data_IF_782519377677
#
_entry.id   IF_782519377677
#
_cell.length_a   1.000
_cell.length_b   1.000
_cell.length_c   1.000
_cell.angle_alpha   90.00
_cell.angle_beta   90.00
_cell.angle_gamma   90.00
#
_symmetry.space_group_name_H-M   'P 1'
#
loop_
_entity.id
_entity.type
_entity.pdbx_description
1 polymer ?
#
# COMPACT_ATOMS: atom_id res chain seq x y z
N UNK A 1 4.14 -15.05 -54.93
CA UNK A 1 4.34 -14.47 -55.64
C UNK A 1 6.16 -14.05 -55.19
N UNK A 2 7.05 -14.33 -55.99
CA UNK A 2 8.25 -13.49 -55.32
C UNK A 2 8.36 -12.11 -55.69
N UNK A 3 8.99 -12.02 -54.24
CA UNK A 3 8.89 -10.37 -53.99
C UNK A 3 10.00 -9.52 -55.13
N UNK A 4 9.18 -8.67 -55.53
CA UNK A 4 9.95 -7.53 -56.84
C UNK A 4 10.95 -6.80 -56.15
N UNK A 5 11.80 -7.20 -56.29
CA UNK A 5 12.89 -6.03 -55.42
C UNK A 5 12.77 -4.73 -56.61
N UNK A 6 12.59 -3.87 -56.21
CA UNK A 6 13.10 -2.53 -57.00
C UNK A 6 14.13 -1.90 -57.23
N UNK A 7 14.75 -1.55 -58.37
CA UNK A 7 15.43 -0.81 -59.24
C UNK A 7 15.63 0.63 -59.24
N UNK A 8 16.86 0.72 -58.46
CA UNK A 8 17.47 2.37 -58.43
C UNK A 8 17.81 2.69 -60.44
N UNK A 9 17.63 3.75 -60.39
CA UNK A 9 18.72 4.61 -61.94
C UNK A 9 19.79 4.61 -61.44
N UNK A 10 20.36 4.25 -62.81
CA UNK A 10 22.36 4.95 -62.60
C UNK A 10 22.00 6.69 -63.21
N UNK A 11 22.88 7.54 -62.08
CA UNK A 11 22.74 8.82 -62.66
C UNK A 11 24.03 9.32 -63.29
N UNK A 12 23.83 10.44 -64.07
CA UNK A 12 25.76 10.55 -64.52
C UNK A 12 25.42 11.85 -63.97
N UNK A 13 26.76 12.50 -64.00
CA UNK A 13 27.05 13.87 -62.95
C UNK A 13 25.77 14.82 -63.42
N UNK A 14 24.99 15.05 -64.20
CA UNK A 14 24.00 15.65 -64.67
C UNK A 14 22.54 15.88 -64.27
N UNK A 15 22.38 14.41 -63.34
CA UNK A 15 20.91 13.95 -63.08
C UNK A 15 20.41 13.33 -64.32
N UNK A 16 20.93 13.20 -65.20
CA UNK A 16 20.32 11.83 -66.69
C UNK A 16 20.11 10.59 -66.15
N UNK A 17 19.34 10.03 -66.29
CA UNK A 17 19.21 8.13 -66.12
C UNK A 17 20.20 8.23 -67.57
N UNK A 18 21.26 6.60 -66.71
CA UNK A 18 22.01 6.30 -68.02
C UNK A 18 22.00 4.36 -67.98
N UNK A 19 21.30 4.02 -67.09
CA UNK A 19 20.70 2.82 -66.76
C UNK A 19 19.58 2.28 -65.93
N UNK A 20 19.66 1.00 -65.92
CA UNK A 20 18.60 0.09 -64.66
C UNK A 20 19.84 -0.23 -63.93
N UNK A 21 19.97 0.64 -62.71
CA UNK A 21 21.16 0.12 -61.41
C UNK A 21 20.16 -1.54 -60.86
N UNK A 22 21.16 -2.20 -60.54
CA UNK A 22 21.25 -3.51 -59.76
C UNK A 22 21.05 -2.84 -58.13
N UNK A 23 19.71 -3.40 -57.12
CA UNK A 23 20.08 -2.91 -55.90
C UNK A 23 21.29 -3.58 -55.49
N UNK A 24 22.01 -2.55 -54.82
CA UNK A 24 23.39 -3.02 -54.14
C UNK A 24 22.59 -2.63 -52.33
N UNK A 25 22.55 -4.60 -52.15
CA UNK A 25 21.48 -4.72 -50.82
C UNK A 25 23.24 -4.36 -49.78
N UNK A 26 24.75 -4.31 -50.66
CA UNK A 26 25.72 -3.77 -49.56
C UNK A 26 26.13 -2.82 -48.94
N UNK A 27 25.86 -1.72 -49.35
CA UNK A 27 26.02 0.08 -49.10
C UNK A 27 25.13 0.56 -48.24
N UNK A 28 24.43 0.32 -47.51
CA UNK A 28 23.80 0.48 -46.56
C UNK A 28 22.17 1.90 -46.85
N UNK A 29 22.48 1.48 -48.07
CA UNK A 29 20.91 2.39 -49.19
C UNK A 29 20.21 2.65 -48.16
N UNK A 30 19.76 3.30 -48.10
CA UNK A 30 18.61 3.80 -47.08
C UNK A 30 17.58 4.28 -47.89
N UNK A 31 15.90 4.98 -47.61
CA UNK A 31 14.94 5.57 -48.40
C UNK A 31 15.32 6.77 -47.34
N UNK A 32 15.70 7.89 -47.30
CA UNK A 32 15.92 8.89 -46.90
C UNK A 32 14.40 9.23 -46.14
N UNK A 33 14.22 9.84 -44.88
CA UNK A 33 13.38 10.14 -44.07
C UNK A 33 12.05 11.12 -45.11
N UNK A 34 12.89 11.94 -45.82
CA UNK A 34 12.00 13.06 -46.33
C UNK A 34 11.36 12.13 -47.67
N UNK A 35 12.02 11.48 -47.99
CA UNK A 35 11.41 10.52 -49.41
C UNK A 35 10.65 9.00 -48.99
N UNK A 36 9.58 9.29 -46.85
CA UNK A 36 9.08 8.48 -45.79
C UNK A 36 9.61 7.06 -45.55
N UNK A 37 11.46 7.05 -45.78
CA UNK A 37 11.96 5.84 -45.60
C UNK A 37 12.12 6.55 -43.95
N UNK A 38 12.50 5.39 -43.06
CA UNK A 38 13.09 5.29 -41.75
C UNK A 38 14.36 5.92 -41.74
N UNK A 39 15.18 5.68 -42.46
CA UNK A 39 16.73 6.72 -42.33
C UNK A 39 17.38 5.68 -41.46
N UNK A 40 17.23 4.36 -41.34
CA UNK A 40 18.07 3.21 -40.35
C UNK A 40 18.12 1.96 -41.75
N UNK A 41 19.71 1.88 -41.63
CA UNK A 41 19.85 0.67 -42.15
C UNK A 41 19.92 -0.23 -41.85
N UNK A 42 19.66 -0.17 -40.38
CA UNK A 42 18.82 -1.56 -39.92
C UNK A 42 18.77 -1.07 -38.65
N UNK A 43 17.81 -2.19 -37.94
CA UNK A 43 17.13 -2.56 -36.60
C UNK A 43 17.61 -3.23 -35.93
N UNK A 44 18.30 -3.31 -34.89
CA UNK A 44 18.77 -4.71 -34.00
C UNK A 44 17.99 -5.20 -33.46
N UNK A 45 17.59 -6.59 -33.16
CA UNK A 45 16.13 -7.28 -32.98
C UNK A 45 15.74 -6.87 -31.85
N UNK A 46 14.40 -7.09 -31.45
CA UNK A 46 13.81 -6.44 -30.33
C UNK A 46 13.46 -4.99 -29.85
N UNK A 47 13.95 -3.85 -30.85
CA UNK A 47 13.94 -2.97 -30.84
C UNK A 47 12.87 -2.52 -30.99
N UNK A 48 12.15 -1.32 -30.20
CA UNK A 48 11.28 -0.32 -30.95
C UNK A 48 11.77 0.62 -31.08
N UNK A 49 10.95 1.42 -32.00
CA UNK A 49 11.48 2.09 -33.04
C UNK A 49 10.95 4.03 -32.46
N UNK A 50 10.96 4.59 -32.28
CA UNK A 50 10.60 6.59 -32.01
C UNK A 50 11.13 7.26 -33.54
N UNK A 51 10.11 8.06 -33.25
CA UNK A 51 10.10 9.39 -34.44
C UNK A 51 10.86 10.27 -33.44
N UNK A 52 11.80 11.50 -33.77
CA UNK A 52 11.91 12.57 -33.70
C UNK A 52 11.38 13.83 -34.75
N UNK A 53 10.54 13.55 -35.43
CA UNK A 53 9.79 14.48 -36.23
C UNK A 53 10.80 14.98 -37.33
N UNK A 54 12.53 14.70 -37.59
CA UNK A 54 13.40 15.67 -38.78
C UNK A 54 14.17 14.97 -39.10
N UNK A 55 14.49 13.92 -38.28
CA UNK A 55 15.64 12.81 -38.48
C UNK A 55 15.32 11.87 -38.92
N UNK A 56 16.51 10.61 -39.10
CA UNK A 56 15.86 9.23 -39.16
C UNK A 56 15.40 9.00 -37.30
N UNK A 57 14.49 7.67 -37.67
CA UNK A 57 13.79 7.13 -37.12
C UNK A 57 15.24 6.78 -35.42
N UNK A 58 15.03 6.60 -34.33
CA UNK A 58 16.00 6.05 -33.24
C UNK A 58 15.57 4.64 -32.70
N UNK A 59 16.00 3.82 -33.19
CA UNK A 59 16.56 2.35 -31.99
C UNK A 59 16.13 2.64 -30.76
N UNK A 60 15.61 2.26 -29.92
CA UNK A 60 15.56 2.46 -28.23
C UNK A 60 16.19 2.24 -27.50
N UNK A 61 17.34 2.47 -27.17
CA UNK A 61 18.33 1.58 -26.22
C UNK A 61 17.98 0.40 -25.10
N UNK A 62 16.87 1.67 -24.43
CA UNK A 62 15.81 1.26 -23.26
C UNK A 62 14.62 0.84 -23.34
N UNK A 63 13.88 0.67 -24.65
CA UNK A 63 13.24 -0.48 -25.35
C UNK A 63 13.03 -1.27 -26.05
N UNK A 64 12.87 -2.62 -25.13
CA UNK A 64 12.65 -4.09 -26.31
C UNK A 64 11.74 -4.78 -26.25
N UNK A 65 11.08 -5.36 -27.04
CA UNK A 65 10.18 -6.41 -26.86
C UNK A 65 10.04 -7.44 -27.89
N UNK A 66 10.16 -8.65 -27.42
CA UNK A 66 10.42 -10.01 -28.06
C UNK A 66 9.44 -10.82 -28.02
N UNK A 67 8.24 -9.64 -28.52
CA UNK A 67 7.08 -10.78 -28.66
C UNK A 67 6.34 -11.41 -27.43
N UNK A 68 6.80 -11.20 -26.33
CA UNK A 68 6.17 -11.28 -25.16
C UNK A 68 5.87 -10.31 -24.14
N UNK A 69 7.65 -9.66 -23.82
CA UNK A 69 7.41 -9.14 -22.80
C UNK A 69 8.20 -7.74 -23.47
N UNK A 70 7.88 -6.61 -23.05
CA UNK A 70 8.29 -5.18 -23.21
C UNK A 70 9.25 -4.55 -21.67
N UNK A 71 10.16 -4.72 -22.21
CA UNK A 71 11.23 -3.82 -21.09
C UNK A 71 11.38 -2.87 -21.41
N UNK A 72 11.60 -2.17 -20.29
CA UNK A 72 12.12 -0.60 -19.91
C UNK A 72 13.33 -0.65 -19.22
N UNK A 73 14.21 -0.65 -19.33
CA UNK A 73 15.52 -0.17 -18.91
C UNK A 73 15.63 1.07 -17.90
N UNK A 74 14.79 2.11 -17.77
CA UNK A 74 14.69 3.44 -17.11
C UNK A 74 13.46 3.61 -16.36
N UNK A 75 13.13 5.05 -16.23
CA UNK A 75 12.16 5.23 -15.36
C UNK A 75 10.95 5.13 -16.45
N UNK A 76 9.87 4.59 -15.57
CA UNK A 76 8.20 4.75 -16.79
C UNK A 76 7.11 6.36 -15.79
N UNK A 77 7.06 7.25 -16.61
CA UNK A 77 5.92 8.07 -16.11
C UNK A 77 4.67 7.75 -16.85
N UNK A 78 3.83 6.89 -16.02
CA UNK A 78 2.22 7.48 -16.50
C UNK A 78 1.44 8.87 -16.24
N UNK A 79 0.84 9.37 -17.11
CA UNK A 79 0.18 10.58 -16.68
C UNK A 79 -1.47 10.12 -16.98
N UNK A 80 -1.55 9.09 -17.06
CA UNK A 80 -2.99 8.38 -16.80
C UNK A 80 -2.96 6.96 -16.00
N UNK A 81 -3.86 6.24 -15.63
CA UNK A 81 -3.98 4.74 -14.49
C UNK A 81 -2.82 3.93 -14.90
N UNK A 82 -1.87 3.27 -14.29
CA UNK A 82 -1.38 2.32 -13.81
C UNK A 82 -1.83 0.98 -13.85
N UNK A 83 -2.31 0.23 -14.22
CA UNK A 83 -3.14 -0.96 -14.34
C UNK A 83 -2.39 -2.08 -14.37
N UNK A 84 -2.41 -3.34 -13.42
CA UNK A 84 -1.52 -3.92 -13.38
C UNK A 84 -2.58 -5.67 -13.61
N UNK A 85 -3.20 -6.40 -14.25
CA UNK A 85 -3.82 -7.35 -14.42
C UNK A 85 -3.68 -8.64 -13.61
N UNK A 86 -2.31 -9.07 -13.10
CA UNK A 86 -2.31 -9.81 -12.18
C UNK A 86 -1.54 -9.55 -11.38
N UNK A 87 -0.43 -9.15 -11.06
CA UNK A 87 0.36 -8.45 -9.85
C UNK A 87 1.38 -7.27 -10.04
N UNK A 88 1.54 -6.64 -9.22
CA UNK A 88 2.67 -5.49 -8.98
C UNK A 88 3.72 -5.95 -7.70
N UNK A 89 4.95 -6.34 -8.49
CA UNK A 89 5.95 -6.84 -7.86
C UNK A 89 6.96 -5.63 -7.62
N UNK A 90 7.53 -5.51 -6.53
CA UNK A 90 8.48 -4.18 -6.50
C UNK A 90 9.61 -4.81 -5.70
N UNK A 91 11.23 -4.32 -5.99
CA UNK A 91 12.21 -4.93 -5.32
C UNK A 91 12.77 -4.14 -4.15
N UNK A 92 12.02 -2.87 -3.99
CA UNK A 92 12.32 -1.84 -2.89
C UNK A 92 11.85 -1.93 -1.60
N UNK A 93 12.41 -2.14 -0.48
CA UNK A 93 12.12 -2.43 0.98
C UNK A 93 11.01 -1.53 1.22
N UNK A 94 10.53 -0.04 0.68
CA UNK A 94 9.87 0.98 0.79
C UNK A 94 8.81 1.38 -0.68
N UNK A 95 7.87 1.13 -0.31
CA UNK A 95 6.65 1.53 -1.04
C UNK A 95 6.53 3.50 -0.71
N UNK A 96 6.99 4.49 -1.57
CA UNK A 96 6.37 5.84 -1.26
C UNK A 96 5.51 6.49 -1.71
N UNK A 97 3.84 6.64 -0.95
CA UNK A 97 3.23 7.17 -1.68
C UNK A 97 3.00 8.79 -1.60
N UNK A 98 2.58 9.32 -2.70
CA UNK A 98 2.40 11.14 -2.25
C UNK A 98 4.16 11.49 -2.16
N UNK A 99 4.98 10.81 -3.57
CA UNK A 99 5.96 11.85 -3.23
C UNK A 99 6.60 12.95 -4.13
N UNK A 100 5.55 13.73 -4.79
CA UNK A 100 4.91 14.85 -5.33
C UNK A 100 4.59 15.97 -4.47
N UNK A 101 4.25 15.81 -3.64
CA UNK A 101 3.46 16.96 -2.63
C UNK A 101 4.44 18.01 -2.13
N UNK A 102 4.44 19.32 -2.69
CA UNK A 102 4.94 19.92 -2.02
C UNK A 102 4.18 21.15 -0.73
N UNK A 103 4.98 21.44 0.38
CA UNK A 103 4.36 22.36 1.30
C UNK A 103 3.92 21.50 2.55
N UNK A 104 2.95 21.93 3.45
CA UNK A 104 2.01 21.45 4.65
C UNK A 104 0.66 20.58 3.89
N UNK A 105 0.75 19.40 4.21
CA UNK A 105 -0.98 19.21 3.86
C UNK A 105 -1.89 19.51 4.75
N UNK A 106 -2.67 20.00 3.96
CA UNK A 106 -4.16 20.00 4.79
C UNK A 106 -4.78 19.11 5.20
N UNK A 107 -5.61 19.45 6.53
CA UNK A 107 -6.65 18.14 6.93
C UNK A 107 -7.77 17.97 6.20
N UNK A 108 -7.15 18.01 5.02
CA UNK A 108 -8.19 17.48 3.59
C UNK A 108 -7.75 16.44 3.06
N UNK A 109 -6.05 16.80 2.96
CA UNK A 109 -5.29 15.62 2.18
C UNK A 109 -4.73 14.59 2.41
N UNK A 110 -5.74 13.24 2.50
CA UNK A 110 -5.41 11.97 3.31
C UNK A 110 -4.49 11.56 2.68
N UNK A 111 -3.85 10.55 2.36
CA UNK A 111 -3.16 9.79 1.90
C UNK A 111 -3.01 8.31 2.28
N UNK A 112 -3.14 7.06 1.45
CA UNK A 112 -2.96 6.01 1.68
C UNK A 112 -3.67 4.83 0.49
N UNK A 113 -4.06 3.32 1.09
CA UNK A 113 -4.50 2.58 -0.02
C UNK A 113 -5.85 2.42 0.10
N UNK A 114 -6.73 2.19 -0.86
CA UNK A 114 -8.12 2.06 -0.84
C UNK A 114 -8.15 0.34 -1.51
N UNK A 115 -9.19 -0.29 -1.16
CA UNK A 115 -9.39 -1.53 -1.64
C UNK A 115 -11.06 -2.13 -2.11
N UNK A 116 -11.30 -1.30 -3.40
CA UNK A 116 -12.65 -1.44 -3.78
C UNK A 116 -13.13 -3.13 -3.80
N UNK A 117 -14.33 -3.00 -2.98
CA UNK A 117 -14.78 -4.29 -2.50
C UNK A 117 -16.43 -4.52 -3.85
N UNK A 118 -16.17 -3.54 -4.75
CA UNK A 118 -17.70 -3.49 -5.71
C UNK A 118 -18.67 -2.91 -5.07
N UNK A 119 -19.48 -3.59 -4.82
CA UNK A 119 -20.88 -2.78 -4.24
C UNK A 119 -21.22 -2.65 -2.97
N UNK A 120 -20.35 -3.56 -1.80
CA UNK A 120 -20.26 -3.44 -0.30
C UNK A 120 -19.48 -2.00 -0.43
N UNK A 121 -19.50 -1.20 1.00
CA UNK A 121 -18.59 -0.63 1.27
C UNK A 121 -16.69 -0.83 1.08
N UNK A 122 -15.78 0.23 0.16
CA UNK A 122 -14.72 -0.24 0.14
C UNK A 122 -13.34 -0.49 1.55
N UNK A 123 -12.65 -0.67 1.77
CA UNK A 123 -12.11 -1.03 3.34
C UNK A 123 -10.70 -0.08 2.41
N UNK A 124 -10.09 0.85 3.74
CA UNK A 124 -8.82 1.30 3.53
C UNK A 124 -7.87 1.41 4.41
N UNK A 125 -6.59 1.95 4.59
CA UNK A 125 -5.88 2.47 5.80
C UNK A 125 -4.79 3.39 4.94
N UNK A 126 -5.20 4.53 5.56
CA UNK A 126 -4.69 5.79 5.49
C UNK A 126 -4.47 6.49 6.48
N UNK A 127 -3.38 7.70 6.13
CA UNK A 127 -2.79 8.69 6.94
C UNK A 127 -4.18 9.31 7.27
N UNK A 128 -5.02 9.68 8.18
CA UNK A 128 -5.80 11.26 8.25
C UNK A 128 -5.20 12.69 8.82
N UNK A 129 -5.50 13.26 7.62
CA UNK A 129 -4.40 14.68 8.03
C UNK A 129 -5.76 15.79 8.92
N UNK A 130 -6.76 15.25 9.38
CA UNK A 130 -7.77 15.77 10.08
C UNK A 130 -7.17 15.48 11.55
N UNK A 131 -7.53 13.89 11.59
CA UNK A 131 -7.07 13.40 12.91
C UNK A 131 -5.78 13.11 13.33
N UNK A 132 -4.80 13.33 12.42
CA UNK A 132 -3.50 13.23 12.53
C UNK A 132 -2.95 11.63 13.39
N UNK A 133 -3.51 10.51 12.38
CA UNK A 133 -3.47 9.40 12.84
C UNK A 133 -3.32 8.57 11.46
N UNK A 134 -2.83 6.72 11.38
CA UNK A 134 -3.27 5.56 10.69
C UNK A 134 -5.08 5.44 11.08
N UNK A 135 -5.96 5.57 10.12
CA UNK A 135 -7.28 5.29 10.06
C UNK A 135 -7.14 3.66 9.48
N UNK A 136 -8.44 3.30 9.73
CA UNK A 136 -8.23 1.41 9.24
C UNK A 136 -10.09 1.56 9.28
N UNK A 137 -10.36 1.88 8.38
CA UNK A 137 -11.59 2.42 7.81
C UNK A 137 -12.37 1.50 6.50
N UNK A 138 -14.04 1.60 6.75
CA UNK A 138 -14.19 1.32 5.80
C UNK A 138 -14.80 2.78 4.84
N UNK A 139 -14.54 2.88 3.67
CA UNK A 139 -14.87 4.16 3.23
C UNK A 139 -15.75 3.91 1.84
N UNK A 140 -16.71 4.91 1.18
CA UNK A 140 -17.53 4.84 -0.07
C UNK A 140 -16.84 5.35 -1.57
N UNK A 141 -15.62 6.13 -0.54
CA UNK A 141 -14.29 6.44 -1.98
C UNK A 141 -13.68 5.11 -2.73
N UNK A 142 -13.60 5.43 -3.85
CA UNK A 142 -13.06 4.70 -5.12
C UNK A 142 -11.68 4.48 -5.53
N UNK A 143 -11.09 5.67 -4.59
CA UNK A 143 -9.54 6.10 -5.35
C UNK A 143 -9.33 6.40 -6.86
N UNK A 144 -10.29 7.65 -7.27
CA UNK A 144 -10.74 7.70 -8.61
C UNK A 144 -11.01 9.19 -8.60
N UNK A 145 -10.12 10.34 -9.01
CA UNK A 145 -10.14 11.72 -9.34
C UNK A 145 -9.16 12.68 -7.98
N UNK A 146 -9.56 13.93 -8.07
CA UNK A 146 -8.90 14.78 -7.02
C UNK A 146 -9.50 14.74 -5.73
N UNK A 147 -10.06 13.14 -5.35
CA UNK A 147 -9.96 13.35 -4.07
C UNK A 147 -8.84 13.04 -2.86
N UNK A 148 -8.55 14.43 -2.32
CA UNK A 148 -8.39 14.91 -1.60
C UNK A 148 -7.97 14.15 0.14
N UNK A 149 -9.16 14.12 0.39
CA UNK A 149 -10.04 13.52 1.21
C UNK A 149 -10.39 11.62 1.55
N UNK A 150 -10.10 11.00 2.42
CA UNK A 150 -11.04 9.94 2.54
C UNK A 150 -11.90 9.24 3.73
N UNK A 151 -13.12 9.58 2.84
CA UNK A 151 -14.20 9.64 4.10
C UNK A 151 -14.49 8.53 4.91
N UNK A 152 -14.15 8.66 6.28
CA UNK A 152 -14.55 7.20 7.01
C UNK A 152 -16.24 6.90 7.22
N UNK A 153 -16.62 5.68 6.60
CA UNK A 153 -18.18 5.43 7.33
C UNK A 153 -18.20 4.60 8.67
N UNK A 154 -17.02 3.77 8.53
CA UNK A 154 -16.62 3.37 10.26
C UNK A 154 -15.77 2.83 10.25
N UNK A 155 -15.08 2.47 11.54
CA UNK A 155 -13.78 1.60 11.91
C UNK A 155 -13.88 0.22 11.65
N UNK A 156 -12.66 -0.05 11.42
CA UNK A 156 -12.46 -1.78 10.88
C UNK A 156 -11.65 -2.46 11.85
N UNK A 157 -11.89 -3.15 12.37
CA UNK A 157 -11.52 -4.52 13.03
C UNK A 157 -10.31 -4.96 12.54
N UNK A 158 -9.28 -4.33 13.41
CA UNK A 158 -7.51 -4.90 13.23
C UNK A 158 -6.97 -6.61 13.76
N UNK A 159 -6.70 -7.33 12.70
CA UNK A 159 -6.87 -9.22 13.61
C UNK A 159 -4.93 -9.24 13.62
N UNK A 160 -4.22 -8.93 15.10
CA UNK A 160 -2.71 -8.91 15.27
C UNK A 160 -2.25 -9.96 16.12
N UNK A 161 -1.01 -10.21 16.08
CA UNK A 161 -0.75 -11.21 16.95
C UNK A 161 -0.19 -9.85 18.26
N UNK A 162 0.50 -10.07 18.65
CA UNK A 162 1.27 -9.09 19.82
C UNK A 162 0.75 -7.81 19.37
N UNK A 163 0.63 -6.88 20.53
CA UNK A 163 0.55 -5.33 20.21
C UNK A 163 1.76 -4.94 20.79
N UNK A 164 2.87 -4.32 20.45
CA UNK A 164 3.80 -3.18 21.52
C UNK A 164 3.65 -1.89 20.98
N UNK A 165 3.19 -1.40 22.26
CA UNK A 165 3.15 0.07 22.13
C UNK A 165 3.94 0.70 22.64
N UNK A 166 4.75 1.89 22.60
CA UNK A 166 5.82 2.62 23.00
C UNK A 166 4.98 3.46 24.33
N UNK A 167 4.34 4.35 23.51
CA UNK A 167 3.25 5.37 24.55
C UNK A 167 1.65 4.69 24.48
N UNK A 168 0.85 5.30 25.23
CA UNK A 168 -0.33 4.64 25.52
C UNK A 168 -1.07 4.09 24.63
N UNK A 169 -1.80 2.71 24.96
CA UNK A 169 -2.44 2.59 24.38
C UNK A 169 -4.18 2.46 24.94
N UNK A 170 -5.03 3.43 24.15
CA UNK A 170 -6.02 3.95 24.33
C UNK A 170 -7.09 3.29 23.68
N UNK A 171 -8.23 2.49 24.84
CA UNK A 171 -8.76 1.47 24.46
C UNK A 171 -10.43 2.66 24.69
N UNK A 172 -10.90 3.57 24.19
CA UNK A 172 -12.31 3.88 24.31
C UNK A 172 -13.57 2.92 24.17
N UNK A 173 -13.12 1.56 23.81
CA UNK A 173 -14.29 0.72 23.70
C UNK A 173 -13.75 -0.12 25.03
N UNK A 174 -14.55 -1.62 25.02
CA UNK A 174 -14.14 -2.78 25.87
C UNK A 174 -12.74 -4.07 25.37
N UNK A 175 -12.20 -3.84 26.29
CA UNK A 175 -11.39 -4.89 26.46
C UNK A 175 -11.66 -6.24 26.63
N UNK A 176 -11.47 -7.09 25.51
CA UNK A 176 -12.63 -8.53 25.63
C UNK A 176 -11.23 -9.69 25.27
N UNK A 177 -11.66 -10.61 25.90
CA UNK A 177 -11.05 -12.14 25.41
C UNK A 177 -10.14 -12.18 26.38
N UNK A 178 -9.59 -10.94 27.21
CA UNK A 178 -8.06 -10.99 28.03
C UNK A 178 -8.09 -12.23 28.98
N UNK A 179 -7.38 -13.40 28.71
CA UNK A 179 -7.28 -14.46 30.13
C UNK A 179 -6.39 -14.23 31.33
N UNK A 180 -5.29 -12.99 31.13
CA UNK A 180 -4.36 -12.88 32.20
C UNK A 180 -4.33 -11.25 31.81
N UNK A 181 -4.36 -10.39 33.12
CA UNK A 181 -3.41 -8.87 32.73
C UNK A 181 -2.68 -8.57 33.69
N UNK A 182 -1.58 -8.81 32.93
CA UNK A 182 -0.12 -8.82 33.45
C UNK A 182 0.57 -7.18 32.93
N UNK A 183 0.50 -6.82 34.46
CA UNK A 183 1.43 -5.65 34.30
C UNK A 183 2.39 -5.45 35.28
N UNK A 184 3.81 -5.25 35.23
CA UNK A 184 4.69 -4.67 35.52
C UNK A 184 4.70 -3.17 36.63
N UNK A 185 3.91 -2.62 36.16
CA UNK A 185 2.98 -1.27 36.51
C UNK A 185 1.55 -1.40 37.48
N UNK A 186 0.88 -0.19 37.55
CA UNK A 186 -0.15 -0.11 38.53
C UNK A 186 -1.25 -0.25 37.37
N UNK A 187 -2.26 -1.22 37.82
CA UNK A 187 -3.62 -1.10 37.55
C UNK A 187 -4.60 0.02 37.95
N UNK A 188 -4.94 1.05 36.75
CA UNK A 188 -5.61 1.81 37.95
C UNK A 188 -6.94 1.98 36.79
N UNK A 189 -7.86 2.19 37.49
CA UNK A 189 -9.49 2.36 36.91
C UNK A 189 -9.59 3.90 37.13
N UNK A 190 -10.27 4.73 36.03
CA UNK A 190 -10.50 5.83 35.81
C UNK A 190 -12.22 6.59 35.93
N UNK A 191 -12.28 7.76 36.15
CA UNK A 191 -13.67 8.14 36.57
C UNK A 191 -15.04 7.87 35.94
N UNK A 192 -15.93 6.88 36.67
CA UNK A 192 -17.00 6.41 36.04
C UNK A 192 -17.70 5.24 37.37
N UNK A 193 -16.56 5.01 38.48
CA UNK A 193 -16.67 3.93 38.91
C UNK A 193 -16.02 3.02 38.20
N UNK A 194 -15.56 2.05 39.24
CA UNK A 194 -13.98 0.99 38.96
C UNK A 194 -14.61 -0.19 40.03
N UNK A 195 -15.21 -1.34 39.25
CA UNK A 195 -15.85 -2.54 39.59
C UNK A 195 -14.09 -3.07 39.91
N UNK A 196 -14.81 -4.24 40.37
CA UNK A 196 -13.55 -5.57 40.03
C UNK A 196 -12.37 -5.88 41.53
N UNK A 197 -13.25 -4.87 42.48
CA UNK A 197 -12.65 -4.62 43.87
C UNK A 197 -11.41 -6.38 44.24
N UNK A 198 -10.43 -6.06 44.29
CA UNK A 198 -9.85 -7.58 45.25
C UNK A 198 -10.35 -7.33 46.39
N UNK A 199 -11.25 -6.93 47.04
CA UNK A 199 -12.02 -7.07 48.55
C UNK A 199 -11.29 -7.63 49.70
N UNK A 200 -10.28 -7.28 50.76
CA UNK A 200 -9.99 -7.87 51.61
C UNK A 200 -10.72 -8.21 52.86
N UNK A 201 -12.10 -8.03 52.55
CA UNK A 201 -12.93 -8.59 53.79
C UNK A 201 -12.86 -9.35 54.50
N UNK A 202 -12.03 -8.81 55.92
CA UNK A 202 -11.97 -10.37 56.88
C UNK A 202 -13.34 -10.79 57.72
N UNK A 203 -14.79 -10.56 57.29
CA UNK A 203 -15.68 -10.40 58.09
C UNK A 203 -16.77 -11.00 56.95
N UNK A 204 -16.92 -10.39 55.56
CA UNK A 204 -17.79 -11.24 54.62
C UNK A 204 -18.82 -10.27 54.40
N UNK A 205 -18.69 -8.91 55.25
CA UNK A 205 -19.97 -8.26 55.31
C UNK A 205 -20.57 -7.07 54.50
N UNK A 206 -19.18 -6.84 53.86
CA UNK A 206 -19.65 -5.64 52.78
C UNK A 206 -20.77 -5.86 51.86
N UNK A 207 -22.06 -5.01 51.64
CA UNK A 207 -22.53 -5.37 50.92
C UNK A 207 -22.89 -4.82 49.44
N UNK A 208 -21.54 -4.22 48.92
CA UNK A 208 -21.74 -3.69 48.00
C UNK A 208 -20.76 -4.55 46.84
N UNK A 209 -21.93 -5.44 45.98
CA UNK A 209 -21.36 -6.71 45.32
C UNK A 209 -20.67 -6.55 44.33
N UNK A 210 -19.70 -5.88 43.99
CA UNK A 210 -18.55 -5.17 42.53
C UNK A 210 -16.71 -5.24 43.12
N UNK A 211 -16.82 -6.07 44.09
CA UNK A 211 -15.22 -6.25 44.52
C UNK A 211 -15.14 -7.90 44.60
N UNK A 212 -14.02 -8.16 43.24
CA UNK A 212 -12.89 -9.32 44.03
C UNK A 212 -12.40 -9.75 45.19
N UNK A 213 -11.70 -10.63 46.20
CA UNK A 213 -11.48 -10.49 47.61
C UNK A 213 -10.18 -10.97 47.68
N UNK A 214 -9.34 -10.43 48.89
CA UNK A 214 -7.83 -11.08 49.49
C UNK A 214 -7.81 -12.10 50.08
N UNK A 215 -6.47 -12.95 49.96
CA UNK A 215 -6.52 -14.07 51.24
C UNK A 215 -6.09 -13.55 52.36
N UNK A 216 -5.79 -12.49 52.92
CA UNK A 216 -5.87 -12.10 54.30
C UNK A 216 -7.32 -12.26 55.03
N UNK A 217 -7.96 -11.69 54.29
CA UNK A 217 -9.60 -11.39 53.88
C UNK A 217 -10.44 -12.51 55.02
N UNK A 218 -10.17 -13.76 54.22
CA UNK A 218 -10.34 -15.45 54.30
C UNK A 218 -9.70 -15.21 55.71
N UNK A 219 -8.40 -15.46 56.12
CA UNK A 219 -7.76 -15.54 57.28
C UNK A 219 -8.12 -15.15 58.51
N UNK A 220 -8.56 -14.18 58.83
CA UNK A 220 -8.96 -13.11 59.46
C UNK A 220 -10.53 -13.53 59.91
N UNK A 221 -11.01 -13.73 58.58
CA UNK A 221 -12.76 -14.38 59.27
C UNK A 221 -12.92 -15.46 60.09
N UNK A 222 -11.47 -16.61 59.29
CA UNK A 222 -12.09 -18.13 59.71
C UNK A 222 -11.26 -18.35 60.65
N UNK A 223 -10.00 -17.43 61.57
CA UNK A 223 -9.48 -17.44 62.58
C UNK A 223 -10.67 -16.96 63.65
N UNK A 224 -11.33 -16.07 63.34
CA UNK A 224 -12.52 -15.48 64.62
C UNK A 224 -13.83 -16.58 64.45
N UNK A 225 -13.87 -17.18 63.61
CA UNK A 225 -15.37 -18.25 63.97
C UNK A 225 -14.67 -19.51 64.73
N UNK A 226 -13.45 -20.00 64.26
CA UNK A 226 -12.82 -21.01 65.12
C UNK A 226 -12.68 -20.76 66.55
N UNK A 227 -12.28 -19.61 67.20
CA UNK A 227 -12.39 -19.32 68.19
C UNK A 227 -13.42 -19.30 68.83
N UNK A 228 -14.45 -19.55 68.70
CA UNK A 228 -15.99 -19.19 68.89
C UNK A 228 -16.76 -20.02 69.02
N UNK A 229 -16.39 -21.04 68.36
CA UNK A 229 -16.90 -22.63 68.38
C UNK A 229 -15.90 -23.35 69.18
N UNK A 230 -14.49 -23.29 69.75
CA UNK A 230 -13.72 -23.81 70.95
C UNK A 230 -14.62 -23.45 72.28
N UNK A 231 -14.92 -22.46 72.32
CA UNK A 231 -15.75 -21.76 73.49
C UNK A 231 -16.94 -22.15 73.91
N UNK A 232 -17.97 -23.24 72.63
CA UNK A 232 -18.93 -23.60 72.84
C UNK A 232 -19.41 -25.10 73.07
N UNK A 233 -18.28 -25.86 72.65
CA UNK A 233 -18.43 -26.87 73.71
C UNK A 233 -17.64 -27.90 74.80
N UNK A 234 -16.68 -26.93 75.03
CA UNK A 234 -16.10 -26.89 76.88
C UNK A 234 -17.18 -26.17 77.60
#
# INVERSE_FOLDING_TARGET
MADKVPLKGLFDNSGNVTGLAEYRSADGDTLGVIHGGTGLATVATDRILTGNGTSAMTAEANLTFDGTTLTVTGNIVATGNFEAQTQITTVDPVLLIDSGRSGNPAGTDDAGIIIERGSDPNVSIFWDESEQHFSFATTTDTGAGTDNTISVSQQTAIKAGNITSTGNLAISGTLTGVTNFNLTGTLQFDSGQTVDEISNDVNLTDGAATALVTENAIKSHVTAQASAFAIALG
#
